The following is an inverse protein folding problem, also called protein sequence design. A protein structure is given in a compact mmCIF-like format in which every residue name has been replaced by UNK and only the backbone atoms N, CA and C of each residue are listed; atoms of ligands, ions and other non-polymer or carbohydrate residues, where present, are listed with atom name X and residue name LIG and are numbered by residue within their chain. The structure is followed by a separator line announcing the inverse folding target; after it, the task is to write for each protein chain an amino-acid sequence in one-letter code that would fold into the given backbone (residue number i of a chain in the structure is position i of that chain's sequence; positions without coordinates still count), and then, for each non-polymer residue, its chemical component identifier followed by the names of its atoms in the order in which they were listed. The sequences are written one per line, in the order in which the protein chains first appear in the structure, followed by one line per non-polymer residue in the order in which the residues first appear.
data_IF_476034976667
#
_entry.id   IF_476034976667
#
_cell.length_a   1.000
_cell.length_b   1.000
_cell.length_c   1.000
_cell.angle_alpha   90.00
_cell.angle_beta   90.00
_cell.angle_gamma   90.00
#
_symmetry.space_group_name_H-M   'P 1'
#
loop_
_entity.id
_entity.type
_entity.pdbx_description
1 polymer ?
#
# COMPACT_ATOMS: atom_id res chain seq x y z
N UNK A 1 20.91 -54.39 -35.50
CA UNK A 1 21.75 -55.07 -35.98
C UNK A 1 21.19 -54.56 -37.52
N UNK A 2 22.30 -54.28 -37.92
CA UNK A 2 22.76 -53.07 -39.00
C UNK A 2 22.47 -51.52 -38.83
N UNK A 3 23.69 -50.94 -38.90
CA UNK A 3 24.44 -50.37 -39.58
C UNK A 3 24.20 -49.39 -40.05
N UNK A 4 24.68 -48.21 -40.58
CA UNK A 4 25.29 -46.79 -41.34
C UNK A 4 25.83 -45.74 -40.65
N UNK A 5 26.67 -46.01 -40.23
CA UNK A 5 27.38 -44.52 -40.78
C UNK A 5 28.54 -44.49 -41.91
N UNK A 6 28.54 -43.43 -42.52
CA UNK A 6 29.87 -42.97 -42.98
C UNK A 6 30.25 -41.56 -42.87
N UNK A 7 31.23 -41.18 -42.12
CA UNK A 7 32.71 -40.81 -42.89
C UNK A 7 33.00 -39.66 -43.22
N UNK A 8 33.29 -38.70 -42.74
CA UNK A 8 34.80 -37.39 -43.52
C UNK A 8 35.33 -36.49 -42.46
N UNK A 9 36.42 -36.97 -42.44
CA UNK A 9 38.11 -35.87 -42.80
C UNK A 9 37.82 -34.71 -41.87
N UNK A 10 39.23 -35.18 -40.92
CA UNK A 10 40.36 -34.54 -40.39
C UNK A 10 40.23 -33.22 -40.89
N UNK A 11 41.43 -32.06 -39.98
CA UNK A 11 41.88 -32.14 -39.68
C UNK A 11 42.73 -31.37 -38.54
N UNK A 12 44.16 -31.35 -38.30
CA UNK A 12 44.54 -31.08 -36.81
C UNK A 12 45.14 -29.72 -37.03
N UNK A 13 45.46 -29.13 -35.07
CA UNK A 13 46.20 -28.64 -34.99
C UNK A 13 46.29 -28.61 -33.70
N UNK A 14 46.67 -28.92 -32.53
CA UNK A 14 47.73 -28.11 -31.50
C UNK A 14 48.13 -27.03 -31.51
N UNK A 15 48.71 -25.88 -30.61
CA UNK A 15 48.71 -25.71 -29.40
C UNK A 15 49.82 -25.28 -29.14
N UNK A 16 49.49 -24.12 -28.68
CA UNK A 16 50.86 -23.52 -27.55
C UNK A 16 50.64 -22.33 -27.16
N UNK A 17 50.64 -22.24 -25.87
CA UNK A 17 50.71 -21.08 -24.48
C UNK A 17 51.42 -19.92 -25.04
N UNK A 18 51.62 -18.63 -24.99
CA UNK A 18 51.82 -17.56 -23.71
C UNK A 18 51.44 -16.25 -23.71
N UNK A 19 50.89 -15.96 -22.45
CA UNK A 19 51.24 -14.62 -21.67
C UNK A 19 51.30 -13.56 -22.60
N UNK A 20 50.34 -12.37 -22.12
CA UNK A 20 50.48 -10.96 -21.39
C UNK A 20 49.89 -9.82 -21.90
N UNK A 21 49.04 -9.85 -20.57
CA UNK A 21 48.57 -7.92 -20.17
C UNK A 21 47.77 -7.29 -20.89
N UNK A 22 46.61 -7.31 -20.02
CA UNK A 22 46.38 -5.73 -19.56
C UNK A 22 45.74 -4.69 -20.50
N UNK A 23 44.85 -4.27 -20.91
CA UNK A 23 44.25 -2.90 -20.83
C UNK A 23 42.76 -3.03 -20.27
N UNK A 24 42.29 -2.08 -19.41
CA UNK A 24 41.15 -1.74 -18.86
C UNK A 24 40.65 -0.50 -19.35
N UNK A 25 39.44 -0.58 -19.85
CA UNK A 25 38.58 0.54 -19.88
C UNK A 25 37.42 -0.07 -19.36
N UNK A 26 37.03 0.42 -17.88
CA UNK A 26 35.82 0.59 -17.29
C UNK A 26 34.56 1.67 -17.85
N UNK A 27 33.65 1.53 -18.78
CA UNK A 27 32.28 2.14 -18.67
C UNK A 27 31.30 2.19 -17.52
N UNK A 28 31.63 2.82 -16.22
CA UNK A 28 30.68 2.89 -15.41
C UNK A 28 29.85 4.21 -15.77
N UNK A 29 28.53 3.35 -16.33
CA UNK A 29 27.68 3.89 -16.71
C UNK A 29 26.54 4.23 -15.27
N UNK A 30 26.74 5.64 -14.25
CA UNK A 30 25.62 5.51 -13.39
C UNK A 30 24.50 5.29 -13.72
N UNK A 31 23.90 4.45 -13.86
CA UNK A 31 22.16 4.32 -13.79
C UNK A 31 21.70 5.27 -12.96
N UNK A 32 21.48 6.41 -13.28
CA UNK A 32 20.47 7.19 -12.63
C UNK A 32 19.13 6.64 -12.90
N UNK A 33 18.52 6.00 -12.53
CA UNK A 33 17.25 5.36 -12.68
C UNK A 33 16.38 6.38 -11.80
N UNK A 34 15.98 7.60 -12.68
CA UNK A 34 15.29 8.38 -11.97
C UNK A 34 13.66 7.85 -12.20
N UNK A 35 13.28 7.00 -11.10
CA UNK A 35 11.87 6.29 -10.85
C UNK A 35 11.12 8.29 -10.60
N UNK A 36 10.61 8.46 -11.53
CA UNK A 36 9.37 8.75 -12.67
C UNK A 36 8.46 8.79 -11.30
N UNK A 37 7.71 9.35 -10.07
CA UNK A 37 6.62 9.39 -9.51
C UNK A 37 5.50 8.56 -10.63
N UNK A 38 4.73 8.33 -10.08
CA UNK A 38 3.31 7.89 -11.09
C UNK A 38 2.76 8.87 -10.83
N UNK A 39 2.57 9.42 -11.54
CA UNK A 39 1.57 10.91 -11.76
C UNK A 39 0.01 10.23 -11.95
N UNK A 40 -0.59 10.39 -11.12
CA UNK A 40 -1.86 10.02 -10.81
C UNK A 40 -2.31 11.58 -11.08
N UNK A 41 -2.87 11.78 -11.88
CA UNK A 41 -3.53 13.10 -12.28
C UNK A 41 -4.34 13.51 -10.92
N UNK A 42 -4.05 14.90 -10.53
CA UNK A 42 -4.57 15.84 -10.13
C UNK A 42 -6.01 15.78 -10.04
N UNK A 43 -6.78 14.83 -8.64
CA UNK A 43 -8.29 14.54 -8.53
C UNK A 43 -8.73 15.86 -8.30
N UNK A 44 -10.09 15.97 -8.45
CA UNK A 44 -11.32 16.88 -8.16
C UNK A 44 -11.40 16.93 -6.69
N UNK A 45 -10.76 15.68 -5.79
CA UNK A 45 -10.82 15.02 -4.64
C UNK A 45 -9.62 15.72 -3.95
N UNK A 46 -8.59 16.12 -4.83
CA UNK A 46 -6.99 16.48 -3.93
C UNK A 46 -6.98 18.84 -4.34
N UNK A 47 -8.23 19.12 -4.68
CA UNK A 47 -8.11 20.47 -5.55
C UNK A 47 -7.94 21.61 -4.02
N UNK A 48 -6.68 22.03 -4.13
CA UNK A 48 -5.69 22.82 -2.94
C UNK A 48 -5.49 21.79 -2.28
N UNK A 49 -4.94 20.66 -2.16
CA UNK A 49 -4.00 19.88 -1.08
C UNK A 49 -2.62 20.85 -1.45
N UNK A 50 -2.05 20.25 0.32
CA UNK A 50 -0.58 20.05 -0.01
C UNK A 50 -0.17 19.94 1.16
N UNK A 51 1.03 19.31 1.75
CA UNK A 51 1.44 19.13 2.77
C UNK A 51 2.29 19.72 3.71
N UNK A 52 2.57 19.95 4.68
CA UNK A 52 3.79 20.35 6.02
C UNK A 52 3.75 19.12 7.02
N UNK A 53 5.32 19.44 6.91
CA UNK A 53 5.83 18.68 7.86
C UNK A 53 6.48 19.54 9.56
N UNK A 54 5.75 19.12 10.21
CA UNK A 54 6.26 20.18 11.81
C UNK A 54 6.54 19.09 12.44
N UNK A 55 7.82 19.24 13.42
CA UNK A 55 8.54 18.84 13.97
C UNK A 55 7.91 19.00 15.13
N UNK A 56 8.57 17.76 16.22
CA UNK A 56 7.47 17.69 17.52
C UNK A 56 7.75 18.93 18.53
N UNK A 57 8.64 19.85 17.81
CA UNK A 57 9.00 21.55 19.13
C UNK A 57 8.00 22.36 18.40
N UNK A 58 6.77 22.45 17.56
CA UNK A 58 5.91 22.59 16.42
C UNK A 58 6.52 23.77 15.17
N UNK A 59 7.58 23.63 14.29
CA UNK A 59 8.56 24.11 13.44
C UNK A 59 8.06 23.76 12.21
N UNK A 60 7.47 24.14 11.44
CA UNK A 60 7.21 24.01 9.80
C UNK A 60 8.84 23.84 9.37
N UNK A 61 9.27 22.50 9.09
CA UNK A 61 10.49 22.06 8.35
C UNK A 61 10.61 21.84 7.27
N UNK A 62 9.67 21.37 6.37
CA UNK A 62 9.12 21.46 4.51
C UNK A 62 7.62 22.03 4.51
N UNK A 63 7.26 22.31 3.44
CA UNK A 63 5.87 22.10 2.56
C UNK A 63 5.89 22.24 1.41
N UNK A 64 4.70 21.62 0.72
CA UNK A 64 4.81 21.64 -0.49
C UNK A 64 4.38 22.95 -0.79
N UNK A 65 4.85 22.88 -2.44
CA UNK A 65 4.88 24.02 -3.00
C UNK A 65 4.44 23.41 -4.61
N UNK A 66 4.10 24.37 -5.73
CA UNK A 66 3.95 24.34 -7.02
C UNK A 66 5.13 23.92 -7.76
N UNK A 67 6.10 23.08 -7.17
CA UNK A 67 6.85 22.82 -7.81
C UNK A 67 7.45 21.50 -6.64
N UNK A 68 8.20 20.97 -7.55
CA UNK A 68 8.61 19.34 -6.55
C UNK A 68 10.12 20.03 -5.62
N UNK A 69 9.68 19.79 -4.63
CA UNK A 69 10.78 19.80 -3.06
C UNK A 69 11.07 18.68 -3.08
N UNK A 70 12.39 18.50 -3.23
CA UNK A 70 13.08 17.28 -2.28
C UNK A 70 14.28 17.68 -1.31
N UNK A 71 14.02 17.81 -0.25
CA UNK A 71 14.44 18.42 0.71
C UNK A 71 14.96 17.06 1.89
N UNK A 72 15.92 17.18 2.43
CA UNK A 72 16.67 16.24 3.65
C UNK A 72 16.51 17.04 5.02
N UNK A 73 15.58 16.16 6.10
CA UNK A 73 15.55 16.86 7.25
C UNK A 73 16.51 15.82 8.13
N UNK A 74 17.06 16.53 9.34
CA UNK A 74 17.95 15.65 9.63
C UNK A 74 16.77 14.77 11.04
N UNK A 75 16.75 13.94 11.39
CA UNK A 75 16.22 13.08 12.10
C UNK A 75 16.01 13.96 13.75
N UNK A 76 16.90 14.30 14.29
CA UNK A 76 17.28 15.59 15.27
C UNK A 76 16.12 16.64 15.47
N UNK A 77 16.55 17.34 14.00
CA UNK A 77 15.45 18.51 13.86
C UNK A 77 13.89 17.97 13.90
N UNK A 78 13.68 17.21 13.40
CA UNK A 78 11.85 16.44 13.40
C UNK A 78 12.05 15.78 15.02
N UNK A 79 12.80 15.32 15.95
CA UNK A 79 12.57 14.82 16.96
C UNK A 79 11.72 13.47 16.90
N UNK A 80 11.44 12.82 18.26
CA UNK A 80 11.10 11.33 18.07
C UNK A 80 9.55 11.20 17.00
N UNK A 81 9.00 12.15 17.21
CA UNK A 81 7.92 12.03 16.07
C UNK A 81 7.67 13.52 15.30
N UNK A 82 7.13 13.45 14.22
CA UNK A 82 7.19 14.48 13.67
C UNK A 82 5.40 14.50 12.90
N UNK A 83 4.47 15.47 12.93
CA UNK A 83 3.10 15.75 12.14
C UNK A 83 3.35 15.83 10.42
N UNK A 84 2.68 15.19 10.16
CA UNK A 84 2.51 15.12 8.84
C UNK A 84 0.73 15.77 8.26
N UNK A 85 0.41 17.35 7.64
CA UNK A 85 -0.33 17.80 8.07
C UNK A 85 -0.91 18.66 6.36
N UNK A 86 -1.75 17.86 6.31
CA UNK A 86 -2.46 18.31 4.57
C UNK A 86 -3.60 18.72 5.46
N UNK A 87 -4.63 19.33 3.90
CA UNK A 87 -5.52 20.20 4.05
C UNK A 87 -6.79 18.97 4.55
N UNK A 88 -6.86 18.02 3.53
CA UNK A 88 -7.49 17.35 3.66
C UNK A 88 -7.72 15.58 4.50
N UNK A 89 -5.94 15.57 4.84
CA UNK A 89 -6.08 14.52 5.80
C UNK A 89 -4.58 14.78 6.95
N UNK A 90 -4.57 14.15 7.55
CA UNK A 90 -3.36 14.38 8.62
C UNK A 90 -2.77 13.01 9.47
N UNK A 91 -1.88 12.62 9.52
CA UNK A 91 -0.99 11.71 10.47
C UNK A 91 0.35 12.14 11.05
N UNK A 92 1.00 11.62 12.26
CA UNK A 92 1.94 11.63 12.85
C UNK A 92 2.79 10.48 12.71
N UNK A 93 4.36 10.64 12.33
CA UNK A 93 5.14 9.46 11.69
C UNK A 93 6.78 9.82 13.08
N UNK A 94 6.78 8.90 13.52
CA UNK A 94 7.73 8.34 14.24
C UNK A 94 8.75 8.06 13.34
N UNK A 95 9.72 9.39 13.98
CA UNK A 95 10.78 9.25 13.36
C UNK A 95 11.87 7.61 12.81
N UNK A 96 11.79 7.17 14.10
CA UNK A 96 12.82 5.84 13.82
C UNK A 96 12.89 4.74 13.33
N UNK A 97 11.41 4.41 13.06
CA UNK A 97 10.73 3.27 12.13
C UNK A 97 9.71 3.49 11.22
N UNK A 98 9.63 4.77 10.77
CA UNK A 98 8.22 5.70 10.13
C UNK A 98 7.04 4.52 10.71
N UNK A 99 6.70 4.54 11.67
CA UNK A 99 5.57 4.19 11.81
C UNK A 99 4.59 5.27 12.25
N UNK A 100 3.44 4.81 12.04
CA UNK A 100 2.01 6.15 11.53
C UNK A 100 1.18 5.89 12.70
N UNK A 101 0.48 7.28 13.16
CA UNK A 101 0.00 7.01 14.46
C UNK A 101 -1.46 8.43 13.69
N UNK A 102 -2.66 8.32 14.44
CA UNK A 102 -3.61 8.94 14.35
C UNK A 102 -3.49 9.55 12.73
N UNK A 103 -3.77 8.98 12.06
CA UNK A 103 -4.31 9.06 10.94
C UNK A 103 -5.96 9.76 10.60
N UNK A 104 -6.39 10.88 10.20
CA UNK A 104 -7.71 11.07 10.00
C UNK A 104 -8.12 11.94 9.25
N UNK A 105 -9.05 12.14 8.45
CA UNK A 105 -9.71 12.73 7.94
C UNK A 105 -9.95 13.96 8.41
N UNK A 106 -9.35 15.49 7.93
CA UNK A 106 -9.77 16.76 8.67
C UNK A 106 -11.30 16.51 8.51
N UNK A 107 -12.10 16.55 7.30
CA UNK A 107 -13.62 17.39 7.19
C UNK A 107 -13.22 18.13 6.54
N UNK A 108 -12.10 19.00 5.62
CA UNK A 108 -12.37 20.06 5.13
C UNK A 108 -13.50 20.19 3.70
N UNK A 109 -13.91 21.12 3.65
CA UNK A 109 -14.52 20.90 2.06
C UNK A 109 -13.89 20.44 0.98
N UNK A 110 -14.49 19.48 0.19
CA UNK A 110 -14.62 19.38 -1.07
C UNK A 110 -15.75 18.54 -1.36
N UNK A 111 -16.45 18.82 -2.70
CA UNK A 111 -17.63 18.15 -3.29
C UNK A 111 -17.33 15.89 -3.55
N UNK A 112 -15.99 15.55 -2.95
CA UNK A 112 -16.01 14.53 -2.88
C UNK A 112 -15.82 14.26 -1.27
N UNK A 113 -15.86 14.91 -0.60
CA UNK A 113 -15.73 14.45 0.73
C UNK A 113 -16.73 13.51 1.56
N UNK A 114 -16.01 12.66 1.91
CA UNK A 114 -16.71 11.11 2.48
C UNK A 114 -16.96 11.08 4.08
N UNK A 115 -16.40 12.31 4.75
CA UNK A 115 -16.78 12.98 6.19
C UNK A 115 -17.73 13.32 6.70
N UNK A 116 -18.50 14.20 5.56
CA UNK A 116 -19.58 14.89 5.99
C UNK A 116 -19.54 16.19 6.81
N UNK A 117 -18.08 16.34 6.05
CA UNK A 117 -17.73 17.74 6.89
C UNK A 117 -17.06 17.50 8.26
N UNK A 118 -16.34 16.07 9.04
CA UNK A 118 -16.02 16.04 10.14
C UNK A 118 -14.85 15.27 10.43
N UNK A 119 -14.43 15.81 11.42
CA UNK A 119 -12.72 14.95 11.13
C UNK A 119 -13.18 13.37 11.75
N UNK A 120 -12.58 12.50 10.65
CA UNK A 120 -12.81 11.80 11.08
C UNK A 120 -11.59 10.37 11.00
N UNK A 121 -10.90 10.15 12.34
CA UNK A 121 -9.86 9.00 12.60
C UNK A 121 -10.16 7.70 11.95
N UNK A 122 -9.12 7.24 11.44
CA UNK A 122 -8.92 5.74 10.22
C UNK A 122 -8.18 4.99 11.30
N UNK A 123 -7.27 5.64 11.44
CA UNK A 123 -5.81 4.57 11.94
C UNK A 123 -5.60 5.04 13.45
N UNK A 124 -5.78 4.52 14.09
CA UNK A 124 -4.91 4.33 15.49
C UNK A 124 -3.30 4.70 15.32
N UNK A 125 -2.66 3.39 14.85
CA UNK A 125 -1.69 2.84 14.16
C UNK A 125 -1.43 2.63 13.46
N UNK A 126 -0.33 2.13 12.36
CA UNK A 126 0.61 1.41 11.78
C UNK A 126 1.53 1.61 12.20
N UNK A 127 2.02 0.40 12.36
CA UNK A 127 3.63 -0.61 13.41
C UNK A 127 4.33 -1.19 12.68
N UNK A 128 5.17 -0.92 11.36
CA UNK A 128 6.51 -1.91 11.00
C UNK A 128 7.25 -2.26 12.06
N UNK A 129 7.35 -4.08 11.97
CA UNK A 129 8.28 -4.62 12.61
C UNK A 129 9.42 -4.61 11.55
N UNK A 130 10.60 -4.03 11.85
CA UNK A 130 12.02 -4.07 11.43
C UNK A 130 12.83 -4.88 11.47
N UNK A 131 12.39 -6.05 12.16
CA UNK A 131 12.85 -7.47 13.00
C UNK A 131 14.37 -6.84 13.10
N UNK A 132 14.49 -6.15 13.81
CA UNK A 132 15.78 -5.45 14.33
C UNK A 132 16.62 -4.77 13.28
N UNK A 133 16.80 -4.47 12.31
CA UNK A 133 17.15 -3.69 11.41
C UNK A 133 16.78 -2.00 11.27
N UNK A 134 17.29 -1.09 11.80
CA UNK A 134 17.00 0.44 12.01
C UNK A 134 17.49 0.99 10.86
N UNK A 135 16.10 2.34 10.89
CA UNK A 135 16.58 3.57 10.09
C UNK A 135 17.36 4.30 10.50
N UNK A 136 18.45 4.83 9.75
CA UNK A 136 19.45 6.16 10.60
C UNK A 136 19.85 6.89 10.01
N UNK A 137 19.37 7.47 8.59
CA UNK A 137 19.48 7.97 7.77
C UNK A 137 18.77 9.44 8.04
N UNK A 138 18.93 10.90 8.01
CA UNK A 138 18.75 11.39 8.01
C UNK A 138 17.09 11.39 6.86
N UNK A 139 15.80 12.26 7.06
CA UNK A 139 14.81 12.14 6.37
C UNK A 139 14.72 12.58 5.06
N UNK A 140 14.55 12.11 4.56
CA UNK A 140 14.42 12.92 2.59
C UNK A 140 12.49 12.71 3.06
N UNK A 141 12.50 14.12 2.19
CA UNK A 141 10.84 15.05 1.99
C UNK A 141 10.79 15.46 0.83
N UNK A 142 9.52 14.71 -0.39
CA UNK A 142 9.77 14.66 -1.12
C UNK A 142 8.19 15.29 -1.20
N UNK A 143 8.00 16.75 -2.11
CA UNK A 143 6.47 17.02 -2.29
C UNK A 143 6.41 18.23 -3.13
N UNK A 144 5.09 17.90 -4.45
CA UNK A 144 4.96 18.75 -4.93
C UNK A 144 3.30 18.54 -4.64
N UNK A 145 2.43 19.48 -4.81
CA UNK A 145 1.44 20.17 -4.92
C UNK A 145 0.62 19.09 -3.74
N UNK A 146 -0.26 18.25 -4.14
CA UNK A 146 -0.86 17.21 -2.83
C UNK A 146 -0.43 16.07 -2.89
N UNK A 147 1.09 15.86 -3.07
CA UNK A 147 1.80 14.11 -3.11
C UNK A 147 2.85 14.96 -2.19
N UNK A 148 3.07 13.48 -1.57
CA UNK A 148 4.16 13.40 -0.37
C UNK A 148 4.80 12.06 -0.11
N UNK A 149 6.14 12.58 -0.40
CA UNK A 149 6.54 10.80 -0.63
C UNK A 149 8.05 11.38 0.88
N UNK A 150 7.89 10.16 2.10
CA UNK A 150 8.94 10.32 3.27
C UNK A 150 9.57 8.74 2.62
N UNK A 151 11.01 9.11 2.79
CA UNK A 151 12.10 7.98 3.20
C UNK A 151 13.09 8.58 4.43
N UNK A 152 13.08 7.10 4.66
CA UNK A 152 14.65 6.69 5.10
C UNK A 152 14.96 5.43 4.67
N UNK A 153 16.52 5.26 4.85
CA UNK A 153 17.20 4.17 5.16
C UNK A 153 18.07 3.71 6.03
N UNK A 154 18.56 2.95 6.31
CA UNK A 154 19.77 2.30 7.21
C UNK A 154 20.02 0.96 6.60
N UNK A 155 21.46 0.56 7.13
CA UNK A 155 22.25 -1.35 6.64
C UNK A 155 20.68 -2.00 6.87
N UNK A 156 20.43 -2.22 5.52
CA UNK A 156 19.94 -3.43 4.71
C UNK A 156 18.47 -3.40 5.01
N UNK A 157 17.90 -1.62 5.00
CA UNK A 157 16.59 -1.37 5.32
C UNK A 157 16.22 0.17 4.70
N UNK A 158 15.68 0.09 3.63
CA UNK A 158 15.17 0.91 3.19
C UNK A 158 13.20 1.27 3.46
N UNK A 159 12.71 1.89 3.66
CA UNK A 159 11.55 2.13 3.62
C UNK A 159 10.64 3.46 3.34
N UNK A 160 9.72 3.58 2.41
CA UNK A 160 9.35 4.64 2.10
C UNK A 160 7.48 5.13 2.43
N UNK A 161 7.26 6.05 2.87
CA UNK A 161 6.04 6.44 2.84
C UNK A 161 5.39 7.82 1.77
N UNK A 162 4.28 7.09 1.03
CA UNK A 162 3.64 8.01 0.02
C UNK A 162 2.41 8.27 0.53
N UNK A 163 1.77 9.69 0.43
CA UNK A 163 0.69 10.27 0.50
C UNK A 163 0.29 10.93 -0.20
N UNK A 164 -0.97 10.80 -0.58
CA UNK A 164 -1.95 12.04 -1.66
C UNK A 164 -2.89 12.99 -0.55
N UNK A 165 -2.82 14.41 -0.33
CA UNK A 165 -3.62 15.04 0.20
C UNK A 165 -4.38 15.52 -0.42
N UNK A 166 -5.92 14.60 -0.34
CA UNK A 166 -7.41 14.49 -1.28
C UNK A 166 -8.03 14.22 -0.05
N UNK A 167 -9.63 14.11 -0.62
CA UNK A 167 -11.04 14.17 0.33
C UNK A 167 -11.48 12.69 0.08
N UNK A 168 -10.95 12.09 -0.95
CA UNK A 168 -11.30 11.04 -1.08
C UNK A 168 -10.01 10.38 -1.91
N UNK A 169 -9.92 9.28 -2.63
CA UNK A 169 -9.56 8.39 -3.60
C UNK A 169 -7.46 8.31 -3.64
N UNK A 170 -7.36 8.99 -2.14
CA UNK A 170 -5.66 9.70 -2.09
C UNK A 170 -5.57 8.18 -1.92
N UNK A 171 -3.89 8.08 -2.36
CA UNK A 171 -3.02 7.02 -1.94
C UNK A 171 -2.43 6.96 -0.83
N UNK A 172 -2.40 6.68 0.55
CA UNK A 172 -1.62 6.00 1.39
C UNK A 172 -0.59 4.47 1.14
N UNK A 173 0.62 4.95 1.14
CA UNK A 173 1.12 3.76 1.05
C UNK A 173 2.65 3.58 2.31
N UNK A 174 3.00 2.36 2.84
CA UNK A 174 4.33 2.01 3.11
C UNK A 174 5.02 1.10 2.20
N UNK A 175 6.41 1.39 2.52
CA UNK A 175 7.15 0.47 1.64
C UNK A 175 8.64 0.40 1.99
N UNK A 176 8.18 -1.28 2.69
CA UNK A 176 9.56 -1.33 3.36
C UNK A 176 10.29 -2.14 2.25
N UNK A 177 11.48 -1.99 2.07
CA UNK A 177 12.64 -3.12 1.47
C UNK A 177 13.42 -2.97 1.96
N UNK A 178 13.79 -4.46 2.13
CA UNK A 178 15.04 -5.04 3.07
C UNK A 178 15.77 -6.00 2.16
N UNK A 179 17.26 -5.43 2.19
CA UNK A 179 18.33 -6.71 2.16
C UNK A 179 18.80 -7.67 1.96
N UNK A 180 18.14 -8.11 2.98
CA UNK A 180 17.71 -9.59 3.62
C UNK A 180 16.87 -10.12 2.26
N UNK A 181 15.97 -9.32 1.77
CA UNK A 181 15.12 -10.26 1.28
C UNK A 181 13.81 -11.03 1.78
N UNK A 182 13.58 -10.65 3.22
CA UNK A 182 12.48 -10.99 3.92
C UNK A 182 10.92 -10.03 3.93
N UNK A 183 9.96 -10.50 4.58
CA UNK A 183 9.22 -9.00 4.80
C UNK A 183 8.86 -8.43 5.94
N UNK A 184 8.21 -7.52 5.77
CA UNK A 184 7.96 -6.73 7.36
C UNK A 184 7.41 -7.10 7.80
N UNK A 185 6.66 -7.49 9.06
CA UNK A 185 5.47 -7.12 9.65
C UNK A 185 4.53 -6.00 9.80
N UNK A 186 3.55 -6.08 9.31
CA UNK A 186 3.26 -3.95 9.62
C UNK A 186 1.96 -4.60 10.15
N UNK A 187 1.09 -4.56 11.57
CA UNK A 187 0.00 -3.99 12.37
C UNK A 187 -0.17 -2.79 12.17
N UNK A 188 -1.75 -3.26 11.50
CA UNK A 188 -2.84 -1.83 11.48
C UNK A 188 -3.52 -1.76 12.78
N UNK A 189 -3.90 -0.98 13.22
CA UNK A 189 -4.69 -0.63 14.28
C UNK A 189 -5.56 0.87 13.66
N UNK A 190 -7.03 0.26 14.02
CA UNK A 190 -8.01 1.33 13.19
C UNK A 190 -8.86 2.23 14.51
N UNK A 191 -8.66 3.53 14.18
CA UNK A 191 -9.07 4.01 15.46
C UNK A 191 -10.47 4.09 16.00
N UNK A 192 -10.75 4.13 17.62
CA UNK A 192 -11.57 3.91 18.06
C UNK A 192 -12.89 3.69 17.35
N UNK A 193 -13.61 4.68 16.77
CA UNK A 193 -14.81 4.85 15.83
C UNK A 193 -14.78 4.42 14.81
N UNK A 194 -13.81 3.68 14.26
CA UNK A 194 -13.16 3.28 12.77
C UNK A 194 -13.60 1.66 13.50
N UNK A 195 -14.51 0.59 12.07
CA UNK A 195 -14.06 -0.60 12.61
C UNK A 195 -14.31 -1.67 11.00
N UNK A 196 -13.60 -2.22 11.51
CA UNK A 196 -13.67 -3.70 9.87
C UNK A 196 -15.18 -4.11 10.01
N UNK A 197 -15.26 -4.22 9.04
CA UNK A 197 -17.02 -5.18 8.32
C UNK A 197 -16.70 -5.95 7.19
N UNK A 198 -17.31 -6.86 7.03
CA UNK A 198 -17.51 -8.11 6.26
C UNK A 198 -18.89 -7.33 5.40
N UNK A 199 -18.68 -7.04 3.87
CA UNK A 199 -19.24 -5.95 3.48
C UNK A 199 -20.70 -7.36 3.23
N UNK A 200 -21.70 -6.67 3.47
CA UNK A 200 -23.00 -8.06 3.24
C UNK A 200 -23.20 -7.71 1.34
N UNK A 201 -22.71 -6.40 1.07
CA UNK A 201 -22.99 -5.94 -0.99
C UNK A 201 -22.39 -6.79 -1.76
N UNK A 202 -21.21 -7.04 -0.85
CA UNK A 202 -20.22 -8.63 -1.63
C UNK A 202 -20.50 -9.75 -1.41
N UNK A 203 -20.68 -10.11 -0.29
CA UNK A 203 -21.76 -11.44 0.11
C UNK A 203 -22.88 -11.60 -0.60
N UNK A 204 -23.67 -10.97 -0.41
CA UNK A 204 -24.63 -10.97 -1.74
C UNK A 204 -24.45 -11.31 -3.21
N UNK A 205 -23.48 -10.86 -3.02
CA UNK A 205 -22.81 -11.36 -4.96
C UNK A 205 -21.69 -12.45 -5.30
N UNK A 206 -21.52 -13.24 -3.89
CA UNK A 206 -19.69 -13.99 -3.80
C UNK A 206 -19.92 -15.02 -4.51
N UNK A 207 -19.23 -15.24 -5.69
CA UNK A 207 -19.00 -15.84 -6.52
C UNK A 207 -19.39 -15.37 -7.99
N UNK A 208 -19.93 -14.50 -7.89
CA UNK A 208 -20.86 -14.02 -9.79
C UNK A 208 -19.73 -13.17 -10.32
N UNK A 209 -19.55 -13.40 -11.22
CA UNK A 209 -18.98 -12.64 -12.33
C UNK A 209 -19.54 -10.98 -12.45
N UNK A 210 -18.82 -9.71 -12.49
CA UNK A 210 -19.34 -8.47 -12.61
C UNK A 210 -18.43 -7.55 -13.17
N UNK A 211 -18.87 -6.69 -14.03
CA UNK A 211 -18.01 -5.55 -15.25
C UNK A 211 -18.40 -5.80 -16.54
N UNK A 212 -17.89 -4.52 -16.95
CA UNK A 212 -18.82 -3.89 -18.50
C UNK A 212 -18.51 -5.38 -19.59
N UNK A 213 -17.36 -6.21 -19.65
CA UNK A 213 -17.53 -6.92 -20.56
C UNK A 213 -17.87 -8.52 -20.08
N UNK A 214 -18.65 -8.50 -18.49
CA UNK A 214 -19.38 -9.79 -18.53
C UNK A 214 -20.31 -9.97 -18.83
N UNK A 215 -20.56 -11.57 -19.78
CA UNK A 215 -21.54 -11.73 -20.88
C UNK A 215 -22.44 -12.97 -19.86
N UNK A 216 -21.62 -13.44 -18.76
CA UNK A 216 -22.23 -13.97 -17.28
C UNK A 216 -21.97 -13.93 -16.31
N UNK A 217 -22.92 -13.97 -15.20
CA UNK A 217 -22.97 -13.71 -14.31
C UNK A 217 -22.80 -14.99 -13.18
N UNK A 218 -22.25 -16.05 -14.11
CA UNK A 218 -22.13 -17.41 -13.38
C UNK A 218 -20.81 -17.66 -13.83
N UNK A 219 -20.48 -17.55 -15.49
CA UNK A 219 -19.29 -17.87 -16.22
C UNK A 219 -18.39 -17.47 -16.57
N UNK A 220 -18.16 -15.97 -16.65
CA UNK A 220 -17.76 -14.66 -16.93
C UNK A 220 -16.76 -14.70 -17.74
N UNK A 221 -16.14 -14.12 -18.74
CA UNK A 221 -15.08 -14.32 -19.28
C UNK A 221 -13.82 -13.99 -19.32
N UNK A 222 -12.55 -14.64 -19.96
CA UNK A 222 -11.79 -13.98 -19.58
C UNK A 222 -11.20 -12.74 -19.70
N UNK A 223 -11.76 -11.73 -18.58
CA UNK A 223 -11.13 -10.22 -19.03
C UNK A 223 -10.97 -9.40 -17.92
N UNK A 224 -10.10 -8.44 -17.91
CA UNK A 224 -9.66 -7.35 -16.55
C UNK A 224 -10.77 -6.64 -15.98
N UNK A 225 -11.95 -6.78 -16.99
CA UNK A 225 -13.49 -5.81 -16.61
C UNK A 225 -14.42 -7.12 -16.61
N UNK A 226 -13.96 -8.25 -16.47
CA UNK A 226 -15.29 -9.46 -15.93
C UNK A 226 -14.63 -9.48 -14.49
N UNK A 227 -14.69 -9.56 -13.59
CA UNK A 227 -14.18 -9.83 -12.55
C UNK A 227 -15.14 -10.55 -11.16
N UNK A 228 -14.74 -11.80 -10.88
CA UNK A 228 -15.37 -12.59 -10.01
C UNK A 228 -15.36 -11.98 -8.51
N UNK A 229 -16.41 -11.70 -7.97
CA UNK A 229 -16.85 -11.25 -6.44
C UNK A 229 -16.14 -12.17 -5.70
N UNK A 230 -15.19 -12.07 -4.71
CA UNK A 230 -14.68 -12.24 -3.97
C UNK A 230 -15.47 -11.78 -2.18
N UNK A 231 -15.35 -12.55 -1.14
CA UNK A 231 -15.60 -11.61 -0.16
C UNK A 231 -14.76 -10.36 0.03
N UNK A 232 -15.67 -8.85 0.92
CA UNK A 232 -14.91 -7.66 0.98
C UNK A 232 -15.21 -7.88 2.54
N UNK A 233 -13.85 -7.52 3.07
CA UNK A 233 -13.31 -6.42 4.48
C UNK A 233 -13.40 -4.95 3.80
N UNK A 234 -13.82 -3.68 4.35
CA UNK A 234 -13.89 -2.77 4.27
C UNK A 234 -13.70 -1.99 5.93
N UNK A 235 -13.31 -0.62 5.72
CA UNK A 235 -13.76 0.16 7.05
C UNK A 235 -14.80 0.88 7.23
N UNK A 236 -15.46 1.06 8.01
CA UNK A 236 -16.37 1.99 8.24
C UNK A 236 -16.51 2.83 9.35
N UNK A 237 -17.73 3.58 9.84
CA UNK A 237 -17.87 4.31 10.67
C UNK A 237 -18.96 4.60 11.18
N UNK A 238 -19.95 5.10 12.38
CA UNK A 238 -20.80 5.30 12.41
C UNK A 238 -21.71 6.33 12.68
N UNK A 239 -20.46 7.39 11.94
CA UNK A 239 -21.07 8.88 11.94
C UNK A 239 -21.14 9.37 10.75
N UNK A 240 -20.55 9.11 9.59
CA UNK A 240 -20.36 9.29 8.26
C UNK A 240 -20.94 8.29 7.02
N UNK A 241 -21.57 8.94 6.44
CA UNK A 241 -22.74 7.61 5.90
C UNK A 241 -21.89 7.49 4.37
N UNK A 242 -20.97 8.02 3.91
CA UNK A 242 -19.98 7.84 2.71
C UNK A 242 -19.02 7.52 3.30
N UNK A 243 -18.26 7.44 4.12
CA UNK A 243 -16.81 7.06 4.76
C UNK A 243 -17.09 5.38 4.82
N UNK A 244 -15.98 5.12 3.33
CA UNK A 244 -15.75 4.09 3.47
C UNK A 244 -14.12 3.73 3.09
N UNK A 245 -13.42 2.58 3.37
CA UNK A 245 -12.06 2.65 3.25
C UNK A 245 -11.46 0.91 3.09
N UNK A 246 -10.38 0.45 2.71
CA UNK A 246 -9.92 -0.62 2.90
C UNK A 246 -8.49 -0.70 2.87
N UNK A 247 -8.09 -1.63 3.47
CA UNK A 247 -6.56 -2.15 2.91
C UNK A 247 -6.16 -2.50 1.74
N UNK A 248 -4.87 -1.85 1.35
CA UNK A 248 -5.00 -2.01 -0.27
C UNK A 248 -3.32 -2.34 -0.22
N UNK A 249 -3.24 -4.03 -0.73
CA UNK A 249 -1.86 -4.86 -0.52
C UNK A 249 -1.39 -4.58 -1.70
N UNK A 250 -0.12 -4.93 -2.11
CA UNK A 250 0.61 -5.27 -3.20
C UNK A 250 1.66 -6.14 -2.31
N UNK A 251 1.92 -7.06 -3.24
CA UNK A 251 2.56 -8.21 -2.58
C UNK A 251 3.31 -8.07 -0.75
N UNK A 252 1.90 -7.83 -0.43
CA UNK A 252 1.69 -8.56 0.74
C UNK A 252 0.66 -9.24 1.17
N UNK A 253 1.00 -9.91 1.84
CA UNK A 253 -0.14 -10.89 3.09
C UNK A 253 -0.98 -11.03 3.78
N UNK A 254 -2.04 -11.19 3.85
CA UNK A 254 -2.83 -10.59 5.26
C UNK A 254 -2.47 -11.89 6.00
N UNK A 255 -1.74 -11.86 7.49
CA UNK A 255 -1.50 -12.91 8.59
C UNK A 255 -3.04 -13.50 8.83
N UNK A 256 -3.53 -14.69 8.59
CA UNK A 256 -4.35 -15.10 9.15
C UNK A 256 -4.71 -14.79 10.36
N UNK A 257 -6.20 -14.78 10.82
CA UNK A 257 -6.63 -14.79 12.12
C UNK A 257 -8.20 -15.67 12.93
N UNK A 258 -7.46 -16.74 12.34
CA UNK A 258 -8.77 -17.70 12.75
C UNK A 258 -9.65 -17.27 13.78
N UNK A 259 -9.32 -17.26 14.70
CA UNK A 259 -10.22 -16.62 15.61
C UNK A 259 -11.23 -15.48 15.87
N UNK A 260 -10.75 -14.88 14.58
CA UNK A 260 -11.52 -13.67 14.35
C UNK A 260 -12.52 -13.76 13.30
N UNK A 261 -13.86 -13.62 13.39
CA UNK A 261 -14.89 -13.49 12.37
C UNK A 261 -15.72 -11.97 12.60
N UNK A 262 -17.02 -12.49 11.86
CA UNK A 262 -18.49 -11.81 12.38
C UNK A 262 -18.88 -12.58 13.61
N UNK A 263 -19.85 -11.68 14.72
CA UNK A 263 -19.98 -12.06 15.75
C UNK A 263 -21.46 -13.18 15.23
N UNK A 264 -21.89 -13.15 14.09
CA UNK A 264 -22.24 -14.42 13.22
C UNK A 264 -21.55 -15.09 12.84
N UNK A 265 -20.91 -16.02 12.47
CA UNK A 265 -19.48 -16.54 11.78
C UNK A 265 -20.49 -16.64 10.56
N UNK A 266 -19.35 -16.56 9.65
CA UNK A 266 -19.45 -16.14 7.85
C UNK A 266 -18.78 -17.34 7.39
N UNK A 267 -18.64 -17.95 6.08
CA UNK A 267 -18.39 -18.67 5.96
C UNK A 267 -18.40 -18.85 4.40
N UNK A 268 -16.50 -18.57 3.22
CA UNK A 268 -15.90 -18.26 4.26
C UNK A 268 -15.62 -17.24 5.14
N UNK A 269 -14.81 -17.47 6.18
CA UNK A 269 -14.20 -16.14 6.92
C UNK A 269 -13.13 -15.46 6.53
N UNK A 270 -13.15 -14.52 6.84
CA UNK A 270 -12.32 -13.68 6.15
C UNK A 270 -11.08 -13.25 6.89
N UNK A 271 -11.34 -14.25 8.04
CA UNK A 271 -9.73 -14.07 9.25
C UNK A 271 -9.47 -12.94 9.67
N UNK A 272 -10.24 -11.94 9.95
CA UNK A 272 -10.02 -10.26 10.74
C UNK A 272 -10.35 -10.01 11.80
N UNK A 273 -9.98 -9.07 12.62
CA UNK A 273 -10.69 -9.11 14.08
C UNK A 273 -11.27 -7.41 13.93
N UNK A 274 -12.04 -6.52 14.34
CA UNK A 274 -12.44 -5.66 14.65
C UNK A 274 -12.14 -4.78 14.36
N UNK A 275 -10.92 -4.27 15.15
CA UNK A 275 -10.01 -3.01 15.19
C UNK A 275 -8.66 -3.31 14.59
N UNK A 276 -7.98 -4.38 13.94
CA UNK A 276 -6.95 -5.23 13.81
C UNK A 276 -6.63 -5.71 12.74
N UNK A 277 -5.94 -5.88 11.97
CA UNK A 277 -5.38 -6.27 10.30
C UNK A 277 -3.63 -6.41 10.81
N UNK A 278 -2.96 -7.19 10.07
CA UNK A 278 -1.55 -7.83 9.94
C UNK A 278 -1.71 -8.42 8.89
N UNK A 279 -0.08 -7.83 8.45
CA UNK A 279 0.33 -7.83 7.22
C UNK A 279 1.84 -8.13 7.10
N UNK A 280 2.29 -9.45 6.20
CA UNK A 280 3.52 -9.37 5.93
C UNK A 280 3.63 -8.91 4.55
N UNK A 281 4.54 -7.95 4.78
CA UNK A 281 4.78 -7.10 3.39
C UNK A 281 6.26 -7.54 2.59
N UNK A 282 6.38 -8.03 1.39
CA UNK A 282 7.27 -8.39 1.00
C UNK A 282 8.40 -7.23 0.32
N UNK A 283 9.90 -7.54 0.54
CA UNK A 283 10.79 -6.65 0.37
C UNK A 283 10.63 -6.04 -1.10
N UNK A 284 10.23 -4.44 -1.46
CA UNK A 284 9.55 -3.95 -2.16
C UNK A 284 8.33 -3.55 -2.84
N UNK A 285 7.24 -4.74 -1.36
CA UNK A 285 6.25 -4.66 -1.28
C UNK A 285 5.43 -3.11 -0.70
N UNK A 286 3.74 -3.43 -1.02
CA UNK A 286 3.38 -2.37 -0.57
C UNK A 286 2.30 -2.43 0.23
N UNK A 287 1.72 -1.45 1.35
CA UNK A 287 0.69 -1.57 1.89
C UNK A 287 0.41 -0.50 2.40
N UNK A 288 -1.09 -0.20 2.19
CA UNK A 288 -1.48 1.32 1.77
C UNK A 288 -3.15 0.88 2.24
N UNK A 289 -3.97 2.25 2.43
CA UNK A 289 -5.20 1.83 2.26
C UNK A 289 -5.63 2.83 0.74
N UNK A 290 -6.97 2.40 0.36
CA UNK A 290 -8.22 3.05 -0.34
C UNK A 290 -9.14 3.46 -0.03
N UNK A 291 -9.66 4.47 -0.65
CA UNK A 291 -11.10 5.12 0.59
C UNK A 291 -11.83 5.58 -0.65
N UNK A 292 -13.46 5.50 -0.34
CA UNK A 292 -14.58 5.54 -1.33
C UNK A 292 -14.57 4.70 -2.47
N UNK A 293 -14.94 4.94 -3.97
CA UNK A 293 -15.74 4.08 -4.74
C UNK A 293 -14.40 3.38 -5.22
N UNK A 294 -13.42 3.52 -4.80
CA UNK A 294 -12.43 2.49 -5.02
C UNK A 294 -12.17 1.06 -3.83
N UNK A 295 -12.82 1.63 -2.53
CA UNK A 295 -12.82 0.88 -1.75
C UNK A 295 -13.83 -0.11 -1.73
N UNK A 296 -15.18 -0.24 -2.71
CA UNK A 296 -16.17 -0.68 -2.80
C UNK A 296 -16.26 -1.22 -4.61
N UNK A 297 -15.29 -0.86 -4.99
CA UNK A 297 -15.22 -1.58 -6.42
C UNK A 297 -14.30 -3.09 -6.64
N UNK A 298 -15.20 -3.84 -7.29
CA UNK A 298 -15.03 -5.49 -7.40
C UNK A 298 -13.67 -5.13 -8.83
N UNK A 299 -12.56 -5.50 -7.94
CA UNK A 299 -11.10 -5.07 -8.69
C UNK A 299 -11.01 -6.43 -9.04
N UNK A 300 -9.96 -6.63 -9.59
CA UNK A 300 -8.83 -7.68 -9.98
C UNK A 300 -7.80 -7.54 -8.99
N UNK A 301 -7.28 -8.78 -8.66
CA UNK A 301 -5.71 -8.88 -7.35
C UNK A 301 -5.06 -7.49 -7.87
N UNK A 302 -4.45 -7.11 -6.63
CA UNK A 302 -2.96 -6.22 -7.32
C UNK A 302 -2.31 -7.00 -8.42
N UNK A 303 -1.37 -6.12 -9.06
CA UNK A 303 -0.52 -6.52 -9.91
C UNK A 303 0.32 -6.90 -8.89
N UNK A 304 1.41 -8.35 -9.34
CA UNK A 304 2.60 -8.63 -8.65
C UNK A 304 3.70 -7.80 -9.37
N UNK A 305 4.10 -6.62 -8.18
CA UNK A 305 5.04 -5.71 -9.02
C UNK A 305 5.50 -5.23 -7.61
N UNK A 306 7.21 -5.08 -7.83
CA UNK A 306 8.10 -4.28 -7.10
C UNK A 306 9.05 -3.81 -7.45
N UNK A 307 8.89 -2.91 -8.87
CA UNK A 307 9.18 -1.91 -9.34
C UNK A 307 8.96 -1.55 -10.32
N UNK A 308 8.70 0.10 -10.58
CA UNK A 308 7.88 1.10 -11.57
C UNK A 308 6.57 0.65 -12.34
N UNK A 309 6.34 0.06 -10.91
CA UNK A 309 4.65 -0.23 -11.22
C UNK A 309 3.58 0.87 -11.68
N UNK A 310 4.03 0.90 -13.09
CA UNK A 310 2.69 1.89 -13.24
C UNK A 310 1.13 0.80 -13.22
N UNK A 311 0.37 1.80 -12.14
CA UNK A 311 -1.11 1.37 -12.40
C UNK A 311 -1.70 1.35 -13.45
N UNK A 312 -1.40 0.75 -14.70
CA UNK A 312 -2.46 0.83 -16.01
C UNK A 312 -3.79 0.05 -15.76
N UNK A 313 -4.32 0.30 -14.64
CA UNK A 313 -5.77 0.05 -14.33
C UNK A 313 -6.81 1.16 -14.81
N UNK A 314 -6.04 2.04 -15.32
CA UNK A 314 -7.36 3.01 -15.83
C UNK A 314 -8.58 2.44 -16.26
N UNK A 315 -9.24 1.67 -15.10
CA UNK A 315 -10.93 0.79 -15.62
C UNK A 315 -11.83 1.92 -15.61
N UNK A 316 -11.40 3.40 -15.84
CA UNK A 316 -12.71 4.27 -16.73
C UNK A 316 -14.01 3.65 -16.09
N UNK A 317 -14.18 3.70 -15.24
CA UNK A 317 -15.55 3.23 -14.89
C UNK A 317 -15.95 1.95 -15.03
N UNK A 318 -15.34 1.08 -15.39
CA UNK A 318 -15.86 -0.22 -16.12
C UNK A 318 -16.06 -1.49 -15.31
N UNK A 319 -15.46 -1.54 -13.95
CA UNK A 319 -15.65 -2.24 -13.00
C UNK A 319 -16.69 -1.95 -12.12
N UNK A 320 -17.43 -2.48 -11.62
CA UNK A 320 -18.65 -3.20 -10.79
C UNK A 320 -18.32 -2.22 -9.52
N UNK A 321 -19.26 -1.14 -9.11
CA UNK A 321 -19.04 -1.09 -7.89
C UNK A 321 -19.96 -1.14 -6.87
N UNK A 322 -20.39 -1.91 -5.77
CA UNK A 322 -21.48 -2.57 -5.18
C UNK A 322 -21.77 -1.85 -4.22
N UNK A 323 -21.00 -0.95 -3.83
CA UNK A 323 -21.40 0.14 -2.70
C UNK A 323 -20.87 -0.26 -1.07
N UNK A 324 -21.62 -0.16 -0.13
CA UNK A 324 -21.38 -0.70 1.00
C UNK A 324 -22.80 -0.18 1.81
N UNK A 325 -23.18 -0.63 3.14
CA UNK A 325 -24.34 -0.23 3.56
C UNK A 325 -24.19 0.71 4.62
N UNK A 326 -24.73 1.89 4.94
CA UNK A 326 -24.98 2.52 5.87
C UNK A 326 -26.85 2.74 6.69
N UNK A 327 -26.19 2.07 7.87
CA UNK A 327 -25.87 2.22 8.74
C UNK A 327 -25.44 0.70 8.37
N UNK A 328 -24.10 0.56 9.06
CA UNK A 328 -23.34 -1.21 8.53
C UNK A 328 -24.03 -1.85 10.05
N UNK A 329 -24.41 -3.08 9.36
CA UNK A 329 -25.51 -4.47 9.88
C UNK A 329 -24.37 -4.35 11.22
N UNK A 330 -24.42 -4.98 12.67
CA UNK A 330 -23.90 -5.11 13.53
C UNK A 330 -23.94 -6.79 13.55
N UNK A 331 -24.09 -7.35 13.28
CA UNK A 331 -23.86 -8.91 12.56
C UNK A 331 -23.00 -8.81 10.95
N UNK A 332 -22.14 -7.81 10.83
CA UNK A 332 -21.35 -8.01 9.70
C UNK A 332 -20.07 -7.08 10.39
N UNK A 333 -20.24 -6.62 11.71
CA UNK A 333 -18.89 -5.93 12.12
C UNK A 333 -18.22 -7.07 12.15
N UNK A 334 -16.70 -7.15 12.13
CA UNK A 334 -15.93 -8.13 13.06
C UNK A 334 -15.50 -7.47 14.01
N UNK A 335 -15.24 -9.23 14.96
CA UNK A 335 -15.14 -9.03 15.89
C UNK A 335 -13.73 -10.39 16.22
N UNK A 336 -13.34 -10.89 17.63
CA UNK A 336 -13.21 -9.31 18.61
C UNK A 336 -12.34 -8.31 18.43
N UNK A 337 -12.59 -6.71 18.73
CA UNK A 337 -12.30 -5.75 18.74
C UNK A 337 -10.76 -5.71 18.51
N UNK A 338 -10.28 -6.35 18.91
CA UNK A 338 -8.71 -6.68 19.14
C UNK A 338 -8.40 -8.30 19.07
N UNK A 339 -7.32 -8.66 17.99
CA UNK A 339 -6.98 -10.14 18.12
C UNK A 339 -5.42 -10.43 19.66
N UNK A 340 -5.63 -11.26 19.77
CA UNK A 340 -4.44 -11.75 20.80
C UNK A 340 -2.76 -10.76 19.91
N UNK A 341 -2.32 -10.35 21.42
CA UNK A 341 -0.83 -9.72 20.43
C UNK A 341 -0.23 -11.08 19.42
N UNK A 342 0.20 -10.72 18.29
CA UNK A 342 0.96 -11.25 17.42
C UNK A 342 2.55 -11.58 18.14
N UNK A 343 3.11 -13.16 18.10
CA UNK A 343 4.55 -13.31 17.87
C UNK A 343 4.90 -12.50 16.66
N UNK A 344 6.30 -11.97 17.25
CA UNK A 344 6.88 -11.50 16.05
C UNK A 344 7.12 -12.91 15.51
N UNK A 345 7.64 -12.04 14.04
CA UNK A 345 8.23 -12.96 13.22
C UNK A 345 9.57 -13.41 13.47
N UNK A 346 9.75 -14.68 14.10
CA UNK A 346 11.01 -15.20 14.16
C UNK A 346 11.69 -15.48 12.81
N UNK A 347 12.83 -15.13 13.09
CA UNK A 347 13.36 -15.32 11.71
C UNK A 347 13.19 -16.44 11.42
N UNK A 348 13.77 -16.61 9.79
CA UNK A 348 13.72 -18.47 9.42
C UNK A 348 14.57 -19.10 10.62
#
# INVERSE_FOLDING_TARGET
MRDRDPDRGRARRAGSRWRAALIALALAVPLAALASPAQAASSKACENGGYRLISSTGAVVARATDREVVTTVPAVTLGATFTVQGRYNQFVVRASDLALFDYAFTGAANRLDMTGGRFTPVWESKVPDHRGLALSSAVTVQMEDEDLVISRTGTGLSMKIQSKDCAQGGIFQMEPERGDGTATRIQHTLAPEAFYFDNPNFRARQGQYLGSECTSVETGPPSRFCVRVSPRVNIGNDVSSRFVARDSAQVADRVPQPECNTQAPVTPSVEHCGRVSVWDVASGGRMGFVTGEDSVEVANPPTECTSDCQAQNQVRGRLAVLGFPFPVPAGSRLVPPSAAPFAPITGP
#
